data_IF_481427237588
#
_entry.id   IF_481427237588
#
_cell.length_a   1.000
_cell.length_b   1.000
_cell.length_c   1.000
_cell.angle_alpha   90.00
_cell.angle_beta   90.00
_cell.angle_gamma   90.00
#
_symmetry.space_group_name_H-M   'P 1'
#
loop_
_entity.id
_entity.type
_entity.pdbx_description
1 polymer ?
#
# COMPACT_ATOMS: atom_id res chain seq x y z
N UNK A 1 -6.91 23.29 -9.37
CA UNK A 1 -5.78 24.24 -8.39
C UNK A 1 -5.39 23.13 -7.77
N UNK A 2 -3.83 23.26 -7.37
CA UNK A 2 -2.98 22.24 -7.35
C UNK A 2 -1.85 22.81 -6.08
N UNK A 3 -1.89 24.52 -6.02
CA UNK A 3 -0.99 25.16 -4.94
C UNK A 3 -1.43 25.46 -3.62
N UNK A 4 -1.09 25.93 -2.37
CA UNK A 4 -1.96 26.22 -1.67
C UNK A 4 -1.44 27.70 -1.91
N UNK A 5 -2.19 28.87 -1.32
CA UNK A 5 -1.96 30.19 -1.30
C UNK A 5 -0.88 30.17 -0.45
N UNK A 6 -0.16 31.58 -0.86
CA UNK A 6 1.39 32.13 -0.34
C UNK A 6 1.07 33.50 -0.29
N UNK A 7 1.26 34.01 0.69
CA UNK A 7 1.12 35.54 0.91
C UNK A 7 1.71 36.26 -0.31
N UNK A 8 3.08 35.93 -0.93
CA UNK A 8 3.96 35.73 -1.96
C UNK A 8 3.54 35.75 -3.26
N UNK A 9 2.29 34.89 -3.47
CA UNK A 9 1.55 34.79 -4.63
C UNK A 9 0.35 36.00 -5.11
N UNK A 10 -0.17 36.06 -4.12
CA UNK A 10 -1.69 36.73 -4.00
C UNK A 10 -1.71 38.19 -4.98
N UNK A 11 -0.27 39.16 -4.97
CA UNK A 11 -0.32 40.03 -5.52
C UNK A 11 0.00 40.04 -7.20
N UNK A 12 0.53 38.95 -7.71
CA UNK A 12 0.78 39.39 -8.95
C UNK A 12 -0.19 38.30 -9.68
N UNK A 13 -0.85 37.56 -8.94
CA UNK A 13 -2.01 36.85 -9.84
C UNK A 13 -3.27 37.20 -10.22
N UNK A 14 -3.71 37.70 -11.66
CA UNK A 14 -5.03 37.51 -12.04
C UNK A 14 -6.25 36.91 -11.14
N UNK A 15 -7.43 37.30 -11.25
CA UNK A 15 -8.69 36.19 -10.91
C UNK A 15 -8.70 34.97 -11.66
N UNK A 16 -9.25 34.73 -12.82
CA UNK A 16 -8.60 33.42 -13.50
C UNK A 16 -7.39 32.76 -13.09
N UNK A 17 -6.32 33.38 -13.30
CA UNK A 17 -5.18 32.42 -12.85
C UNK A 17 -5.24 31.90 -11.33
N UNK A 18 -5.83 32.64 -10.19
CA UNK A 18 -5.76 32.33 -8.74
C UNK A 18 -6.30 31.22 -8.96
N UNK A 19 -8.02 31.58 -9.24
CA UNK A 19 -8.84 30.13 -9.30
C UNK A 19 -8.59 29.18 -10.34
N UNK A 20 -7.08 29.09 -11.68
CA UNK A 20 -7.04 28.10 -11.72
C UNK A 20 -5.81 27.40 -11.32
N UNK A 21 -4.74 27.82 -10.38
CA UNK A 21 -3.86 27.04 -9.50
C UNK A 21 -3.94 27.36 -8.11
N UNK A 22 -4.84 28.12 -7.48
CA UNK A 22 -4.47 28.00 -6.02
C UNK A 22 -5.56 27.21 -5.63
N UNK A 23 -5.59 26.35 -4.94
CA UNK A 23 -6.33 25.41 -3.49
C UNK A 23 -6.86 26.05 -2.40
N UNK A 24 -8.05 27.14 -2.66
CA UNK A 24 -8.71 28.27 -1.61
C UNK A 24 -9.68 27.10 -0.66
N UNK A 25 -9.73 25.68 -1.31
CA UNK A 25 -10.82 24.56 -0.67
C UNK A 25 -10.17 24.50 1.26
N UNK A 26 -10.99 25.02 1.99
CA UNK A 26 -10.95 24.75 3.92
C UNK A 26 -10.15 22.87 4.14
N UNK A 27 -10.32 22.07 3.38
CA UNK A 27 -9.92 20.55 3.59
C UNK A 27 -9.04 20.22 2.54
N UNK A 28 -8.90 21.00 1.46
CA UNK A 28 -8.32 20.69 0.13
C UNK A 28 -9.11 20.23 -1.03
N UNK A 29 -9.13 20.56 -2.01
CA UNK A 29 -9.83 20.40 -3.19
C UNK A 29 -9.60 18.62 -3.08
N UNK A 30 -8.48 18.23 -3.74
CA UNK A 30 -7.71 16.79 -3.36
C UNK A 30 -8.64 16.23 -2.74
N UNK A 31 -8.70 16.50 -1.27
CA UNK A 31 -9.38 15.39 -0.35
C UNK A 31 -10.77 15.04 -0.61
N UNK A 32 -11.65 16.68 -1.00
CA UNK A 32 -12.43 16.66 -1.27
C UNK A 32 -13.38 15.55 -2.41
N UNK A 33 -12.38 15.88 -3.55
CA UNK A 33 -12.75 14.82 -4.60
C UNK A 33 -12.88 13.33 -4.48
N UNK A 34 -11.62 13.24 -3.14
CA UNK A 34 -11.36 11.57 -3.02
C UNK A 34 -12.59 11.07 -2.22
N UNK A 35 -13.08 11.69 -1.20
CA UNK A 35 -14.56 11.95 -0.62
C UNK A 35 -15.80 11.71 -1.49
N UNK A 36 -16.01 12.60 -2.57
CA UNK A 36 -17.13 12.71 -3.50
C UNK A 36 -16.78 11.32 -4.13
N UNK A 37 -15.21 10.90 -4.58
CA UNK A 37 -15.00 9.20 -5.68
C UNK A 37 -15.78 8.11 -4.46
N UNK A 38 -15.81 7.99 -3.12
CA UNK A 38 -16.03 6.90 -2.30
C UNK A 38 -17.34 6.88 -2.70
N UNK A 39 -18.45 8.37 -3.37
CA UNK A 39 -20.27 7.92 -3.88
C UNK A 39 -20.06 7.16 -5.03
N UNK A 40 -20.95 6.84 -5.62
CA UNK A 40 -21.01 6.57 -7.25
C UNK A 40 -20.63 7.20 -8.00
N UNK A 41 -20.36 8.50 -8.19
CA UNK A 41 -19.46 9.15 -9.08
C UNK A 41 -18.56 8.34 -9.47
N UNK A 42 -17.34 7.85 -8.89
CA UNK A 42 -16.28 7.15 -9.46
C UNK A 42 -17.00 5.85 -9.95
N UNK A 43 -16.78 5.04 -11.64
CA UNK A 43 -17.41 3.91 -11.89
C UNK A 43 -16.52 2.97 -11.25
N UNK A 44 -17.24 1.58 -11.36
CA UNK A 44 -16.19 0.50 -10.76
C UNK A 44 -14.72 0.24 -11.78
N UNK A 45 -15.00 0.56 -12.63
CA UNK A 45 -13.85 0.83 -14.03
C UNK A 45 -13.34 1.78 -14.01
N UNK A 46 -13.97 3.12 -13.51
CA UNK A 46 -13.59 4.40 -13.79
C UNK A 46 -11.94 4.82 -13.47
N UNK A 47 -11.31 5.92 -13.87
CA UNK A 47 -10.03 6.23 -13.47
C UNK A 47 -9.86 7.63 -13.29
N UNK A 48 -10.18 8.14 -12.39
CA UNK A 48 -9.72 9.65 -11.96
C UNK A 48 -8.39 9.98 -12.64
N UNK A 49 -8.31 11.18 -13.08
CA UNK A 49 -6.44 11.64 -12.91
C UNK A 49 -6.43 12.71 -12.59
N UNK A 50 -5.47 13.05 -11.60
CA UNK A 50 -5.24 14.03 -10.76
C UNK A 50 -3.86 14.67 -11.54
N UNK A 51 -3.46 16.29 -11.53
CA UNK A 51 -2.40 16.81 -11.43
C UNK A 51 -2.23 17.79 -10.17
N UNK A 52 -0.90 16.91 -9.52
CA UNK A 52 0.24 17.60 -8.48
C UNK A 52 1.09 17.97 -8.92
N UNK A 53 1.45 18.95 -7.83
CA UNK A 53 2.74 20.01 -7.88
C UNK A 53 3.34 19.46 -6.92
N UNK A 54 4.78 18.77 -7.08
CA UNK A 54 6.16 19.14 -5.41
C UNK A 54 5.74 20.01 -4.69
N UNK A 55 5.36 21.34 -5.56
CA UNK A 55 5.58 22.52 -4.53
C UNK A 55 4.80 22.05 -3.10
N UNK A 56 3.23 21.37 -3.05
CA UNK A 56 2.19 21.04 -2.58
C UNK A 56 3.55 19.54 -1.38
N UNK A 57 4.09 19.85 -0.73
CA UNK A 57 5.02 18.75 -0.37
C UNK A 57 4.18 18.26 1.32
N UNK A 58 3.05 18.42 1.38
CA UNK A 58 2.06 17.86 2.47
C UNK A 58 1.32 17.22 2.12
N UNK A 59 1.25 17.45 0.70
CA UNK A 59 -0.39 16.85 0.20
C UNK A 59 -0.23 15.32 0.07
N UNK A 60 1.08 14.41 -0.10
CA UNK A 60 1.31 13.06 -0.20
C UNK A 60 -0.26 12.31 -0.74
N UNK A 61 -0.14 12.36 -2.27
CA UNK A 61 -1.31 12.35 -2.68
C UNK A 61 -1.29 10.67 -2.92
N UNK A 62 -0.56 10.28 -3.08
CA UNK A 62 -0.91 8.42 -3.26
C UNK A 62 -1.14 8.14 -1.85
N UNK A 63 -0.85 8.24 -0.25
CA UNK A 63 -1.33 8.08 0.66
C UNK A 63 -2.55 8.15 1.25
N UNK A 64 -3.05 9.38 0.80
CA UNK A 64 -4.24 9.92 0.64
C UNK A 64 -4.95 9.14 0.11
N UNK A 65 -4.95 8.83 -0.90
CA UNK A 65 -5.71 8.16 -2.03
C UNK A 65 -5.92 6.31 -1.46
N UNK A 66 -4.59 5.97 -0.92
CA UNK A 66 -4.35 4.77 -0.14
C UNK A 66 -5.62 4.87 1.13
N UNK A 67 -5.74 5.41 1.73
CA UNK A 67 -6.04 5.85 2.95
C UNK A 67 -7.38 5.90 3.14
N UNK A 68 -8.42 6.16 1.64
CA UNK A 68 -9.78 6.20 1.29
C UNK A 68 -10.05 5.26 0.62
N UNK A 69 -8.96 3.77 0.19
CA UNK A 69 -9.32 2.64 -0.23
C UNK A 69 -8.99 2.67 -1.57
N UNK A 70 -8.47 3.89 -2.40
CA UNK A 70 -7.93 3.84 -3.84
C UNK A 70 -6.80 3.58 -4.32
N UNK A 71 -6.33 2.72 -4.98
CA UNK A 71 -5.15 2.73 -5.78
C UNK A 71 -4.81 4.17 -6.44
N UNK A 72 -3.42 4.70 -6.35
CA UNK A 72 -2.79 5.24 -7.22
C UNK A 72 -1.61 5.23 -7.68
N UNK A 73 -1.41 5.52 -8.93
CA UNK A 73 -0.03 5.80 -9.82
C UNK A 73 -0.01 6.58 -10.12
N UNK A 74 1.34 6.84 -9.91
CA UNK A 74 2.09 7.95 -11.16
C UNK A 74 2.49 7.77 -12.45
N UNK A 75 1.89 8.38 -13.43
CA UNK A 75 1.60 8.23 -14.87
C UNK A 75 2.31 9.45 -15.88
N UNK A 76 2.73 10.09 -15.13
CA UNK A 76 3.23 10.83 -16.25
C UNK A 76 4.70 11.78 -14.99
N UNK A 77 5.32 12.69 -15.19
CA UNK A 77 6.10 13.79 -14.87
C UNK A 77 6.34 14.37 -15.73
N UNK A 78 6.55 15.76 -15.41
CA UNK A 78 7.18 16.84 -15.95
C UNK A 78 7.74 17.93 -14.80
N UNK A 79 9.19 18.07 -14.98
CA UNK A 79 10.30 18.92 -14.38
C UNK A 79 10.13 20.32 -14.66
N UNK A 80 10.34 21.31 -13.86
CA UNK A 80 10.68 22.66 -14.71
C UNK A 80 11.89 23.39 -13.94
N UNK A 81 13.07 24.21 -14.71
CA UNK A 81 14.10 24.74 -14.60
C UNK A 81 14.26 24.86 -13.03
N UNK A 82 12.77 25.59 -12.25
CA UNK A 82 13.07 26.23 -10.52
C UNK A 82 12.79 24.84 -9.63
N UNK A 83 12.79 23.70 -10.21
CA UNK A 83 13.05 22.37 -9.50
C UNK A 83 11.34 21.80 -8.90
N UNK A 84 10.19 22.47 -9.81
CA UNK A 84 9.02 21.74 -9.59
C UNK A 84 9.16 21.10 -10.18
N UNK A 85 7.98 19.86 -9.74
CA UNK A 85 7.86 18.58 -11.01
C UNK A 85 6.11 18.77 -10.51
N UNK A 86 5.46 18.67 -11.67
CA UNK A 86 4.20 18.04 -11.73
C UNK A 86 4.27 16.92 -12.28
N UNK A 87 3.16 15.87 -11.33
CA UNK A 87 3.03 14.92 -11.58
C UNK A 87 1.33 14.29 -12.00
N UNK A 88 1.40 13.65 -13.01
CA UNK A 88 -0.05 12.96 -13.11
C UNK A 88 -0.51 11.71 -12.36
N UNK A 89 -1.21 11.77 -11.63
CA UNK A 89 -1.78 10.27 -10.59
C UNK A 89 -3.41 10.29 -11.60
N UNK A 90 -2.92 8.75 -11.84
CA UNK A 90 -4.06 8.03 -11.84
C UNK A 90 -4.72 7.01 -10.73
N UNK A 91 -5.96 7.13 -10.23
CA UNK A 91 -6.30 6.76 -9.23
C UNK A 91 -7.66 5.60 -9.74
N UNK A 92 -7.93 5.30 -8.99
CA UNK A 92 -9.14 3.98 -9.23
C UNK A 92 -9.39 2.72 -8.05
N UNK A 93 -10.63 2.19 -8.06
CA UNK A 93 -10.71 1.74 -7.02
C UNK A 93 -10.09 0.08 -7.29
N UNK A 94 -9.55 -0.54 -6.27
CA UNK A 94 -9.07 -1.75 -6.77
C UNK A 94 -9.38 -3.20 -6.67
N UNK A 95 -8.97 -3.82 -7.94
CA UNK A 95 -9.04 -5.62 -7.63
C UNK A 95 -10.60 -5.98 -8.06
N UNK A 96 -11.81 -4.46 -8.77
CA UNK A 96 -13.07 -4.98 -8.77
C UNK A 96 -13.77 -6.11 -9.18
N UNK A 97 -12.29 -7.12 -10.29
CA UNK A 97 -13.17 -8.33 -10.38
C UNK A 97 -12.78 -9.23 -9.24
N UNK A 98 -11.43 -9.21 -8.51
CA UNK A 98 -11.33 -9.64 -7.50
C UNK A 98 -12.10 -10.18 -6.67
N UNK A 99 -11.97 -11.53 -5.83
CA UNK A 99 -13.05 -11.77 -4.75
C UNK A 99 -12.62 -11.53 -3.75
N UNK A 100 -13.31 -10.89 -2.59
CA UNK A 100 -12.69 -10.74 -0.99
C UNK A 100 -13.18 -11.48 0.28
N UNK A 101 -12.50 -12.29 0.73
CA UNK A 101 -13.12 -12.94 1.37
C UNK A 101 -13.00 -12.75 2.91
N UNK A 102 -13.73 -12.97 4.02
CA UNK A 102 -13.26 -12.91 5.24
C UNK A 102 -13.39 -14.21 6.22
N UNK A 103 -12.59 -14.75 6.47
CA UNK A 103 -13.01 -16.31 7.62
C UNK A 103 -12.86 -15.38 8.87
N UNK A 104 -13.23 -16.13 9.56
CA UNK A 104 -12.72 -16.14 11.40
C UNK A 104 -12.05 -16.87 11.76
N UNK A 105 -11.87 -17.82 10.84
CA UNK A 105 -10.57 -18.63 11.26
C UNK A 105 -9.95 -19.78 9.95
N UNK A 106 -8.92 -19.33 9.74
CA UNK A 106 -8.58 -20.08 8.53
C UNK A 106 -7.11 -21.31 8.84
N UNK A 107 -6.62 -22.60 8.01
CA UNK A 107 -5.30 -22.96 8.22
C UNK A 107 -4.56 -22.18 7.83
N UNK A 108 -4.56 -22.08 6.32
CA UNK A 108 -3.53 -21.15 5.72
C UNK A 108 -4.06 -20.19 5.25
N UNK A 109 -4.25 -18.97 5.29
CA UNK A 109 -4.68 -17.91 3.60
C UNK A 109 -4.11 -18.24 2.26
N UNK A 110 -2.58 -18.73 2.18
CA UNK A 110 -2.00 -18.23 1.16
C UNK A 110 -2.18 -20.01 0.97
N UNK A 111 -2.31 -20.84 1.62
CA UNK A 111 -2.47 -22.29 0.75
C UNK A 111 -3.52 -22.02 0.13
N UNK A 112 -5.04 -21.38 0.81
CA UNK A 112 -6.65 -21.79 0.39
C UNK A 112 -6.47 -20.84 -0.89
N UNK A 113 -5.54 -19.64 -0.81
CA UNK A 113 -6.02 -18.73 -2.07
C UNK A 113 -5.07 -20.07 -3.33
N UNK A 114 -3.88 -19.96 -2.83
CA UNK A 114 -3.08 -20.89 -4.09
C UNK A 114 -3.86 -22.12 -4.51
N UNK A 115 -4.60 -22.33 -3.61
CA UNK A 115 -5.17 -23.97 -4.36
C UNK A 115 -7.06 -23.27 -4.76
N UNK A 116 -7.59 -22.21 -4.90
CA UNK A 116 -8.31 -21.61 -5.45
C UNK A 116 -8.47 -21.52 -7.26
N UNK A 117 -9.74 -21.27 -7.68
CA UNK A 117 -9.72 -20.87 -8.97
C UNK A 117 -9.96 -19.62 -9.05
N UNK A 118 -10.22 -18.30 -8.04
CA UNK A 118 -10.69 -17.39 -7.89
C UNK A 118 -9.32 -16.50 -8.54
N UNK A 119 -9.91 -15.52 -9.31
CA UNK A 119 -9.29 -14.66 -10.50
C UNK A 119 -8.34 -13.83 -9.65
N UNK A 120 -7.36 -13.15 -10.43
CA UNK A 120 -5.94 -12.19 -9.74
C UNK A 120 -6.88 -10.98 -9.01
N UNK A 121 -6.15 -10.47 -8.32
CA UNK A 121 -6.79 -9.54 -7.27
C UNK A 121 -7.93 -10.02 -6.27
N UNK A 122 -7.89 -11.51 -6.12
CA UNK A 122 -9.08 -12.08 -5.33
C UNK A 122 -8.11 -11.62 -3.81
N UNK A 123 -8.58 -11.79 -2.46
CA UNK A 123 -7.81 -11.99 -1.41
C UNK A 123 -9.02 -13.06 -0.68
N UNK A 124 -7.76 -13.19 0.73
CA UNK A 124 -8.51 -14.13 1.46
C UNK A 124 -7.77 -12.90 3.13
N UNK A 125 -8.54 -12.86 4.41
CA UNK A 125 -8.56 -12.42 5.24
C UNK A 125 -8.93 -13.17 6.28
N UNK A 126 -8.29 -13.22 7.58
CA UNK A 126 -8.39 -13.94 8.74
C UNK A 126 -7.90 -12.98 9.77
N UNK A 127 -8.35 -13.28 11.27
CA UNK A 127 -8.07 -12.50 12.49
C UNK A 127 -7.10 -14.10 13.19
N UNK A 128 -7.40 -15.19 12.66
CA UNK A 128 -6.81 -16.07 12.82
C UNK A 128 -6.72 -17.21 11.97
N UNK A 129 -4.86 -17.56 12.17
CA UNK A 129 -4.46 -18.81 11.62
C UNK A 129 -4.15 -19.30 12.78
N UNK A 130 -4.41 -20.84 12.03
CA UNK A 130 -3.89 -22.57 12.51
C UNK A 130 -2.73 -22.60 12.15
N UNK A 131 -2.40 -22.52 11.03
CA UNK A 131 -1.03 -23.16 10.26
C UNK A 131 -0.52 -22.33 9.72
N UNK A 132 -0.39 -20.83 10.15
CA UNK A 132 0.58 -19.88 9.23
C UNK A 132 1.83 -20.21 9.34
N UNK A 133 2.40 -20.24 8.10
CA UNK A 133 3.74 -20.48 7.69
C UNK A 133 4.68 -19.14 6.92
N UNK A 134 5.84 -19.14 7.39
CA UNK A 134 6.95 -18.14 6.62
C UNK A 134 7.69 -18.46 6.11
N UNK A 135 9.09 -18.25 5.45
CA UNK A 135 10.15 -18.45 4.86
C UNK A 135 10.97 -19.37 5.43
N UNK A 136 10.99 -20.52 4.52
CA UNK A 136 11.81 -21.75 5.23
C UNK A 136 11.10 -22.85 5.91
N UNK A 137 9.97 -22.89 5.79
CA UNK A 137 8.85 -23.16 6.70
C UNK A 137 8.69 -23.16 8.16
N UNK A 138 9.44 -22.10 8.08
CA UNK A 138 9.26 -21.46 10.17
C UNK A 138 7.48 -21.55 9.94
N UNK A 139 7.19 -21.47 11.31
CA UNK A 139 5.59 -21.38 11.43
C UNK A 139 5.47 -19.28 11.95
N UNK A 140 4.17 -19.13 11.49
CA UNK A 140 4.13 -17.83 11.87
C UNK A 140 3.05 -17.95 12.59
N UNK A 141 3.39 -17.46 13.98
CA UNK A 141 2.64 -17.91 15.66
C UNK A 141 1.81 -16.52 15.40
N UNK A 142 0.31 -16.44 15.53
CA UNK A 142 -0.41 -15.22 15.96
C UNK A 142 -0.07 -14.66 17.29
N UNK A 143 -0.31 -13.72 17.28
CA UNK A 143 -0.57 -13.45 18.66
C UNK A 143 -1.98 -13.17 19.25
N UNK A 144 -2.20 -12.12 20.23
CA UNK A 144 -3.83 -11.83 20.69
C UNK A 144 -4.39 -11.65 19.94
N UNK A 145 -4.16 -10.51 19.29
CA UNK A 145 -4.70 -10.27 18.17
C UNK A 145 -4.19 -9.97 16.59
N UNK A 146 -4.03 -10.44 15.63
CA UNK A 146 -3.70 -10.74 14.48
C UNK A 146 -4.25 -10.10 13.32
N UNK A 147 -3.58 -9.76 12.13
CA UNK A 147 -4.15 -9.65 10.78
C UNK A 147 -3.34 -10.85 9.72
N UNK A 148 -4.16 -11.66 9.05
CA UNK A 148 -3.51 -12.50 8.26
C UNK A 148 -4.24 -12.37 6.70
N UNK A 149 -3.80 -11.85 5.70
CA UNK A 149 -4.28 -11.90 4.66
C UNK A 149 -3.25 -11.90 3.58
N UNK A 150 -3.96 -13.08 2.52
CA UNK A 150 -3.35 -13.53 1.08
C UNK A 150 -3.97 -12.77 0.19
N UNK A 151 -2.80 -12.34 -1.17
CA UNK A 151 -3.58 -11.95 -2.08
C UNK A 151 -2.98 -12.19 -3.87
N UNK A 152 -4.34 -13.09 -4.45
CA UNK A 152 -3.44 -13.26 -6.02
C UNK A 152 -3.18 -12.73 -6.68
N UNK A 153 -1.61 -12.32 -6.51
CA UNK A 153 -1.07 -11.44 -8.20
C UNK A 153 -0.84 -11.36 -9.31
N UNK A 154 -0.71 -12.70 -9.60
CA UNK A 154 -0.66 -13.37 -10.69
C UNK A 154 -1.10 -14.31 -11.51
N UNK A 155 -1.36 -14.77 -12.38
CA UNK A 155 -2.12 -16.28 -13.12
C UNK A 155 -1.16 -16.23 -14.14
N UNK A 156 0.04 -15.94 -14.59
CA UNK A 156 0.56 -15.91 -15.57
C UNK A 156 2.30 -16.30 -15.43
N UNK A 157 3.32 -16.59 -16.53
CA UNK A 157 4.24 -16.72 -16.46
C UNK A 157 5.63 -15.59 -15.77
N UNK A 158 4.57 -14.57 -16.46
CA UNK A 158 5.74 -12.87 -16.38
C UNK A 158 5.75 -12.48 -14.90
N UNK A 159 6.85 -12.98 -14.17
CA UNK A 159 6.92 -12.48 -12.87
C UNK A 159 8.38 -11.51 -12.75
N UNK A 160 8.02 -10.54 -12.05
CA UNK A 160 9.06 -9.85 -11.44
C UNK A 160 9.93 -11.01 -10.47
N UNK A 161 11.46 -10.47 -10.82
CA UNK A 161 12.33 -11.67 -9.49
C UNK A 161 12.02 -11.39 -8.35
N UNK A 162 11.91 -12.56 -7.59
CA UNK A 162 11.38 -13.13 -6.32
C UNK A 162 11.68 -11.98 -5.27
N UNK A 163 13.34 -11.43 -5.25
CA UNK A 163 13.60 -10.51 -4.23
C UNK A 163 12.97 -9.10 -4.54
N UNK A 164 13.05 -8.45 -5.88
CA UNK A 164 11.87 -7.46 -6.06
C UNK A 164 10.96 -7.69 -5.77
N UNK A 165 9.92 -8.80 -6.16
CA UNK A 165 8.51 -8.99 -5.47
C UNK A 165 7.96 -8.54 -4.35
N UNK A 166 8.87 -9.03 -3.47
CA UNK A 166 9.10 -9.15 -1.84
C UNK A 166 8.92 -7.79 -1.58
N UNK A 167 10.35 -6.69 -2.13
CA UNK A 167 10.33 -5.75 -1.73
C UNK A 167 9.58 -4.88 -1.91
N UNK A 168 8.76 -5.07 -2.94
CA UNK A 168 7.71 -3.73 -3.90
C UNK A 168 6.72 -4.38 -2.78
N UNK A 169 6.13 -5.64 -2.33
CA UNK A 169 5.36 -6.02 -1.02
C UNK A 169 5.37 -5.43 -0.29
N UNK A 170 6.53 -5.30 0.38
CA UNK A 170 7.20 -4.72 1.64
C UNK A 170 6.56 -3.40 1.97
N UNK A 171 6.61 -2.51 0.39
CA UNK A 171 6.67 -1.20 0.39
C UNK A 171 5.23 -0.68 0.17
N UNK A 172 4.53 -1.50 -0.39
CA UNK A 172 3.28 -1.88 -0.16
C UNK A 172 2.22 -1.79 1.11
N UNK A 173 2.97 -3.00 2.06
CA UNK A 173 2.31 -3.07 3.42
C UNK A 173 3.01 -1.53 3.87
N UNK A 174 4.30 -1.01 3.98
CA UNK A 174 4.19 0.30 4.65
C UNK A 174 3.66 1.06 3.97
N UNK A 175 3.08 1.64 3.06
CA UNK A 175 2.64 2.48 2.30
C UNK A 175 1.11 2.67 3.21
N UNK A 176 0.36 1.10 3.19
CA UNK A 176 -0.66 1.31 3.83
C UNK A 176 -0.62 0.99 5.22
N UNK A 177 -0.07 1.37 5.85
CA UNK A 177 0.50 1.50 7.73
C UNK A 177 0.45 2.90 7.74
N UNK A 178 1.60 3.48 6.85
CA UNK A 178 1.73 4.52 6.66
C UNK A 178 0.02 5.63 6.52
N UNK A 179 -0.43 5.29 5.88
CA UNK A 179 -1.73 5.86 5.08
C UNK A 179 -2.96 5.82 6.41
N UNK A 180 -2.73 5.04 7.00
CA UNK A 180 -3.42 4.84 8.64
C UNK A 180 -3.18 5.20 9.66
N UNK A 181 -2.09 5.44 9.53
CA UNK A 181 -1.34 6.62 10.92
C UNK A 181 -0.65 8.26 10.40
N UNK A 182 -1.69 8.97 11.32
CA UNK A 182 -1.31 10.55 11.26
C UNK A 182 0.18 10.86 12.12
N UNK A 183 0.83 10.09 12.61
CA UNK A 183 1.84 10.40 13.57
C UNK A 183 3.30 9.89 13.40
N UNK A 184 2.68 8.52 12.55
CA UNK A 184 4.32 7.94 12.31
C UNK A 184 5.03 8.57 11.45
N UNK A 185 6.84 8.65 11.21
CA UNK A 185 7.38 9.46 10.06
C UNK A 185 7.70 8.19 9.27
N UNK A 186 8.04 7.70 7.87
CA UNK A 186 8.11 6.65 7.15
C UNK A 186 9.56 6.10 7.75
N UNK A 187 10.42 6.88 8.67
CA UNK A 187 11.57 6.48 8.86
C UNK A 187 11.62 5.76 10.20
N UNK A 188 10.16 5.63 10.40
CA UNK A 188 10.21 4.78 12.25
C UNK A 188 9.66 3.52 11.77
N UNK A 189 9.33 3.14 10.66
CA UNK A 189 8.94 2.09 10.05
C UNK A 189 10.58 1.00 8.94
N UNK A 190 10.97 0.31 9.01
CA UNK A 190 11.88 -0.47 8.16
C UNK A 190 11.51 -1.44 7.43
N UNK A 191 12.07 -1.80 6.36
CA UNK A 191 11.94 -2.76 5.61
C UNK A 191 12.88 -3.44 6.04
N UNK A 192 13.05 -4.80 6.35
CA UNK A 192 14.10 -5.01 6.79
C UNK A 192 14.21 -6.46 5.79
N UNK A 193 15.13 -6.55 4.75
CA UNK A 193 15.04 -7.09 3.78
C UNK A 193 15.02 -8.75 4.31
N UNK A 194 14.63 -10.11 4.17
CA UNK A 194 13.84 -9.93 2.61
C UNK A 194 12.40 -9.22 2.62
N UNK A 195 11.63 -9.98 3.88
CA UNK A 195 10.67 -10.09 4.27
C UNK A 195 9.81 -9.58 5.47
N UNK A 196 10.51 -8.81 6.63
CA UNK A 196 10.13 -8.57 7.46
C UNK A 196 9.48 -6.28 7.51
N UNK A 197 8.53 -6.30 8.07
CA UNK A 197 8.26 -4.70 9.14
C UNK A 197 8.86 -5.13 10.26
N UNK A 198 9.61 -3.64 10.83
CA UNK A 198 9.79 -3.64 12.13
C UNK A 198 9.52 -1.90 12.07
N UNK A 199 9.47 -1.98 13.49
CA UNK A 199 8.96 -0.57 13.97
C UNK A 199 10.08 0.01 14.94
N UNK A 200 10.47 1.07 15.45
CA UNK A 200 11.34 1.65 16.14
C UNK A 200 10.85 1.73 17.29
N UNK A 201 10.60 1.15 18.82
CA UNK A 201 10.04 1.62 20.03
C UNK A 201 10.82 1.49 20.80
N UNK A 202 11.00 2.19 21.52
CA UNK A 202 11.72 1.83 23.03
C UNK A 202 13.56 2.03 23.03
N UNK A 203 13.63 2.49 21.84
CA UNK A 203 14.77 2.47 21.37
C UNK A 203 15.58 0.93 20.86
N UNK A 204 14.56 -0.09 20.50
CA UNK A 204 14.83 -0.76 19.66
C UNK A 204 13.65 -1.07 18.36
N UNK A 205 14.73 -2.13 17.36
CA UNK A 205 13.50 -2.52 16.78
C UNK A 205 12.94 -3.53 17.06
N UNK A 206 11.83 -3.48 16.64
CA UNK A 206 10.86 -4.74 16.47
C UNK A 206 9.97 -5.44 15.72
N UNK A 207 9.49 -6.64 15.66
CA UNK A 207 8.79 -6.85 14.09
C UNK A 207 7.89 -6.80 14.21
N UNK A 208 6.65 -6.65 13.74
CA UNK A 208 5.13 -6.61 13.88
C UNK A 208 4.54 -6.85 12.45
N UNK A 209 5.24 -7.12 11.18
CA UNK A 209 4.82 -7.89 10.33
C UNK A 209 5.68 -8.65 9.12
N UNK A 210 5.27 -9.86 8.92
CA UNK A 210 5.73 -10.78 7.81
C UNK A 210 5.12 -10.60 6.70
N UNK A 211 5.96 -10.61 5.46
CA UNK A 211 5.44 -11.21 4.40
C UNK A 211 6.03 -12.54 3.74
N UNK A 212 5.27 -13.12 3.06
CA UNK A 212 5.70 -14.25 2.20
C UNK A 212 4.88 -14.37 0.67
N UNK A 213 5.93 -14.34 -0.07
CA UNK A 213 5.43 -14.46 -1.45
C UNK A 213 5.24 -15.92 -1.57
N UNK A 214 4.79 -16.80 -2.17
CA UNK A 214 4.36 -18.27 -2.77
C UNK A 214 3.64 -18.50 -4.09
N UNK A 215 4.41 -19.49 -4.91
CA UNK A 215 3.82 -19.39 -6.39
C UNK A 215 3.73 -20.91 -6.62
N UNK A 216 2.37 -20.91 -7.16
CA UNK A 216 2.31 -22.58 -7.65
C UNK A 216 2.34 -22.95 -9.32
N UNK A 217 2.85 -23.43 -9.86
CA UNK A 217 3.23 -24.11 -11.00
C UNK A 217 1.92 -25.28 -11.28
N UNK A 218 1.12 -25.19 -12.20
CA UNK A 218 0.15 -26.32 -12.78
C UNK A 218 0.16 -25.59 -14.29
N UNK A 219 1.10 -27.36 -15.11
CA UNK A 219 1.28 -26.96 -16.29
C UNK A 219 1.83 -25.44 -16.93
N UNK A 220 1.58 -24.75 -17.81
CA UNK A 220 1.71 -23.35 -18.59
C UNK A 220 1.77 -22.05 -17.28
N UNK A 221 0.74 -22.47 -16.85
CA UNK A 221 -0.17 -21.66 -15.76
C UNK A 221 0.92 -21.80 -14.29
N UNK A 222 1.13 -20.36 -13.81
CA UNK A 222 1.91 -19.98 -12.51
C UNK A 222 0.79 -19.16 -12.01
N UNK A 223 0.52 -19.52 -10.71
CA UNK A 223 -0.31 -18.56 -9.32
C UNK A 223 0.59 -18.17 -8.46
N UNK A 224 0.28 -16.87 -8.32
CA UNK A 224 1.18 -15.74 -7.45
C UNK A 224 0.68 -15.39 -6.20
N UNK A 225 0.93 -15.74 -4.57
CA UNK A 225 0.12 -15.81 -4.04
C UNK A 225 1.39 -14.03 -2.85
N UNK A 226 0.48 -13.20 -2.69
CA UNK A 226 1.32 -12.82 -1.25
C UNK A 226 0.59 -13.06 0.01
N UNK A 227 1.10 -13.07 0.81
CA UNK A 227 0.90 -13.76 2.08
C UNK A 227 1.52 -12.15 3.12
N UNK A 228 0.18 -11.69 4.27
CA UNK A 228 0.77 -10.66 5.03
C UNK A 228 0.27 -10.77 6.39
N UNK A 229 1.27 -11.33 7.41
CA UNK A 229 0.79 -11.51 9.04
C UNK A 229 1.29 -10.01 9.60
N UNK A 230 0.03 -9.45 10.30
CA UNK A 230 0.52 -8.21 11.13
C UNK A 230 0.01 -9.04 12.70
N UNK A 231 1.00 -8.33 13.49
CA UNK A 231 0.41 -8.47 14.68
C UNK A 231 0.29 -6.50 15.62
N UNK A 232 -1.49 -7.38 15.61
CA UNK A 232 -1.99 -6.20 16.08
C UNK A 232 -1.49 -5.73 17.30
N UNK A 233 -2.37 -6.89 18.21
CA UNK A 233 -1.82 -6.38 19.52
C UNK A 233 -1.36 -7.84 20.54
N UNK A 234 -0.62 -7.56 21.88
CA UNK A 234 -0.55 -8.61 22.61
C UNK A 234 0.63 -8.55 23.50
N UNK A 235 1.08 -9.76 24.42
CA UNK A 235 2.12 -9.67 25.40
C UNK A 235 3.40 -9.34 24.39
N UNK A 236 4.56 -8.50 25.03
CA UNK A 236 5.61 -8.70 24.79
C UNK A 236 6.15 -9.31 24.77
N UNK A 237 7.06 -9.80 23.62
CA UNK A 237 7.90 -11.54 23.46
C UNK A 237 8.83 -11.21 23.45
N UNK A 238 9.89 -12.09 23.75
CA UNK A 238 11.41 -11.90 22.92
C UNK A 238 11.70 -12.99 21.58
N UNK A 239 11.62 -12.54 20.11
CA UNK A 239 11.38 -12.99 19.22
C UNK A 239 13.07 -13.81 18.98
N UNK A 240 13.04 -14.44 17.67
CA UNK A 240 14.32 -15.76 17.34
C UNK A 240 15.62 -13.96 17.65
N UNK A 241 15.22 -12.88 16.84
CA UNK A 241 16.05 -11.97 16.08
C UNK A 241 15.82 -10.70 15.80
N UNK A 242 14.24 -10.38 16.54
CA UNK A 242 14.07 -9.12 16.88
C UNK A 242 12.72 -9.37 18.15
N UNK A 243 12.81 -8.83 18.57
CA UNK A 243 11.91 -8.57 19.90
C UNK A 243 10.34 -8.50 18.79
N UNK A 244 9.21 -8.91 19.62
CA UNK A 244 8.18 -9.02 19.09
C UNK A 244 7.29 -7.44 19.54
N UNK A 245 6.73 -7.18 17.71
CA UNK A 245 6.06 -5.77 18.13
C UNK A 245 4.73 -5.94 17.51
N UNK A 246 4.26 -4.87 17.98
CA UNK A 246 2.51 -4.56 17.44
C UNK A 246 2.04 -3.38 16.64
N UNK A 247 1.63 -3.36 16.15
CA UNK A 247 0.63 -2.21 15.15
C UNK A 247 0.33 -1.51 16.07
N UNK A 248 -0.66 -1.45 17.13
CA UNK A 248 -1.24 -0.73 17.94
C UNK A 248 -0.68 -0.28 19.48
N UNK A 249 0.85 -0.26 19.23
CA UNK A 249 1.45 0.33 20.61
C UNK A 249 2.04 1.53 19.60
N UNK A 250 1.93 1.44 18.79
CA UNK A 250 2.77 3.21 17.68
C UNK A 250 1.11 3.23 16.96
N UNK A 251 0.37 2.83 16.81
CA UNK A 251 -1.07 3.58 16.12
C UNK A 251 -2.34 3.17 17.16
N UNK A 252 -3.04 4.52 16.87
CA UNK A 252 -4.50 4.13 17.46
C UNK A 252 -5.30 2.67 17.03
N UNK A 253 -6.51 2.43 17.56
CA UNK A 253 -6.77 0.75 17.15
C UNK A 253 -7.72 1.46 15.58
N UNK A 254 -7.03 -0.05 15.00
CA UNK A 254 -7.56 0.35 13.74
C UNK A 254 -8.20 -0.93 13.05
N UNK A 255 -9.39 -0.72 12.50
CA UNK A 255 -10.21 -1.64 12.26
C UNK A 255 -9.67 -2.71 11.14
N UNK A 256 -10.36 -3.75 11.07
CA UNK A 256 -9.25 -5.19 10.62
C UNK A 256 -9.82 -4.36 8.98
N UNK A 257 -11.07 -4.26 8.78
CA UNK A 257 -11.54 -3.82 7.12
C UNK A 257 -10.58 -2.86 6.41
N UNK A 258 -10.29 -1.67 7.84
CA UNK A 258 -9.16 -0.23 7.23
C UNK A 258 -7.94 -1.03 6.90
N UNK A 259 -7.24 -2.17 7.27
CA UNK A 259 -6.40 -2.64 6.69
C UNK A 259 -6.38 -3.24 5.54
N UNK A 260 -7.15 -4.03 5.79
CA UNK A 260 -7.73 -4.91 4.24
C UNK A 260 -8.03 -3.87 3.00
N UNK A 261 -8.88 -2.56 3.34
CA UNK A 261 -8.84 -1.92 2.24
C UNK A 261 -7.99 -1.59 2.10
N UNK A 262 -6.84 -0.65 2.94
CA UNK A 262 -5.59 0.39 2.40
C UNK A 262 -4.94 -0.52 2.10
N UNK A 263 -4.34 -2.59 2.21
CA UNK A 263 -3.31 -3.00 1.92
C UNK A 263 -4.13 -3.28 0.25
N UNK A 264 -5.04 -3.74 0.18
CA UNK A 264 -5.69 -3.79 -1.40
C UNK A 264 -5.59 -2.66 -2.64
N UNK A 265 -5.97 -1.50 -1.63
CA UNK A 265 -5.39 -0.11 -2.43
C UNK A 265 -3.86 -0.18 -2.86
N UNK A 266 -3.20 -0.11 -2.19
CA UNK A 266 -1.76 -0.67 -1.89
C UNK A 266 -1.03 -1.36 -3.04
N UNK A 267 -1.47 -2.46 -2.80
CA UNK A 267 -1.42 -3.61 -3.75
C UNK A 267 -1.38 -3.36 -5.10
N UNK A 268 -2.68 -2.97 -5.31
CA UNK A 268 -3.17 -2.54 -6.64
C UNK A 268 -2.70 -1.51 -7.50
N UNK A 269 -1.79 -1.09 -6.62
CA UNK A 269 -1.25 0.59 -7.27
C UNK A 269 0.13 0.27 -8.01
N UNK A 270 0.18 -0.82 -7.62
CA UNK A 270 1.41 -1.47 -7.89
C UNK A 270 1.13 -2.97 -9.35
N UNK A 271 0.71 -3.89 -8.81
CA UNK A 271 0.45 -4.91 -9.70
C UNK A 271 -0.88 -4.84 -10.30
N UNK A 272 -1.65 -4.16 -9.94
CA UNK A 272 -2.92 -4.33 -10.95
C UNK A 272 -2.52 -3.92 -12.47
N UNK A 273 -2.99 -4.61 -13.16
CA UNK A 273 -3.03 -4.00 -14.83
C UNK A 273 -4.57 -3.82 -14.76
N UNK A 274 -4.63 -2.29 -15.64
CA UNK A 274 -5.30 -1.89 -15.98
C UNK A 274 -5.01 -1.09 -17.44
N UNK A 275 -6.43 -0.86 -18.51
CA UNK A 275 -6.41 -0.36 -19.31
C UNK A 275 -5.69 0.78 -19.23
N UNK A 276 -5.42 1.30 -20.33
CA UNK A 276 -4.74 2.88 -20.20
C UNK A 276 -4.34 3.07 -19.12
N UNK A 277 -3.40 2.65 -18.28
CA UNK A 277 -2.29 3.03 -16.79
C UNK A 277 -0.99 2.41 -17.67
N UNK A 278 -0.48 3.04 -17.72
CA UNK A 278 1.14 2.44 -17.83
C UNK A 278 1.36 1.18 -16.53
N UNK A 279 2.10 0.38 -17.04
CA UNK A 279 2.59 -0.53 -15.57
C UNK A 279 3.79 0.40 -15.59
N UNK A 280 4.27 -0.27 -14.04
CA UNK A 280 5.39 0.26 -13.58
C UNK A 280 6.51 0.23 -14.12
N UNK A 281 7.52 0.76 -14.59
CA UNK A 281 8.67 0.53 -15.39
C UNK A 281 9.41 -0.47 -14.12
N UNK A 282 10.47 -1.46 -14.90
CA UNK A 282 11.45 -1.87 -13.60
C UNK A 282 12.27 -1.04 -13.10
N UNK A 283 12.66 0.55 -13.99
CA UNK A 283 12.98 1.62 -13.56
C UNK A 283 12.46 2.31 -12.38
N UNK A 284 11.54 2.40 -12.70
CA UNK A 284 10.73 2.96 -11.10
C UNK A 284 10.96 1.98 -10.05
N UNK A 285 10.34 0.60 -10.12
CA UNK A 285 10.89 -0.33 -9.38
C UNK A 285 11.73 -0.89 -8.83
N UNK A 286 13.28 -0.16 -8.93
CA UNK A 286 14.31 -0.28 -8.92
C UNK A 286 14.57 1.21 -8.12
N UNK A 287 14.41 2.34 -8.18
CA UNK A 287 14.18 3.30 -8.00
C UNK A 287 13.76 3.25 -6.37
N UNK A 288 12.49 2.44 -6.33
CA UNK A 288 11.63 2.36 -4.82
C UNK A 288 12.71 1.62 -3.73
N UNK A 289 13.23 0.49 -4.96
CA UNK A 289 13.88 -0.29 -3.92
C UNK A 289 15.07 0.41 -3.80
N UNK A 290 15.70 1.54 -4.39
CA UNK A 290 16.73 2.00 -3.51
C UNK A 290 16.97 2.92 -2.56
N UNK A 291 15.59 3.22 -3.11
CA UNK A 291 15.38 4.55 -1.72
C UNK A 291 14.64 4.22 -0.38
N UNK A 292 14.22 2.89 -0.62
CA UNK A 292 13.80 1.89 0.76
C UNK A 292 15.24 1.38 1.54
N UNK A 293 16.08 0.83 0.40
CA UNK A 293 17.59 0.17 1.20
C UNK A 293 18.27 1.53 1.92
N UNK A 294 18.34 2.90 0.94
CA UNK A 294 19.64 3.72 1.79
C UNK A 294 18.59 4.20 3.01
N UNK A 295 16.97 4.03 3.02
CA UNK A 295 16.71 4.61 4.62
C UNK A 295 17.10 3.48 5.50
N UNK A 296 17.30 2.18 5.25
CA UNK A 296 17.87 0.78 5.97
C UNK A 296 18.48 0.86 6.69
#
# INVERSE_FOLDING_TARGET
PYLKPDSRMTDTLGPLEEAALLDTDREGLFERVLNLMKTDILNDSGIALFVVSSQNLNLQPKLKCISKGFSARTISKLSFDDGEELQVIAVWKPFINGKKIFLQQASSTNTQLLDSSYPVGSSICTPKQISGHGRRGRDWIDTEKSFAGSWKLYDSATLLEPGLLQIVAGTCVKNSILSLTKDIKGKEILIKWPNDLLVFESSKWKKFCGILVESRTSGKNMSVVLGIGINLSGTESIGREFDIGFLQSFTKMIKFEDIQNTIDASIASFFEQKDMIPNISLEDLLQLVNTEVETS
#
